data_IF_534038614043
#
_entry.id   IF_534038614043
#
_cell.length_a   1.000
_cell.length_b   1.000
_cell.length_c   1.000
_cell.angle_alpha   90.00
_cell.angle_beta   90.00
_cell.angle_gamma   90.00
#
_symmetry.space_group_name_H-M   'P 1'
#
loop_
_entity.id
_entity.type
_entity.pdbx_description
1 polymer ?
2 water ?
#
# COMPACT_ATOMS: atom_id res chain seq x y z
N UNK A 136 -9.37 -2.65 -19.83
CA UNK A 136 -9.82 -1.19 -19.81
C UNK A 136 -10.51 -0.77 -18.50
N UNK A 137 -10.14 -1.46 -17.45
CA UNK A 137 -10.58 -1.12 -16.13
C UNK A 137 -9.38 -0.44 -15.46
N UNK A 138 -9.28 0.83 -15.74
CA UNK A 138 -8.16 1.60 -15.23
C UNK A 138 -8.49 1.96 -13.79
N UNK A 139 -7.54 1.79 -12.90
CA UNK A 139 -7.70 2.33 -11.56
C UNK A 139 -6.49 3.16 -11.28
N UNK A 140 -6.63 4.07 -10.35
CA UNK A 140 -5.54 4.92 -9.92
C UNK A 140 -5.37 4.88 -8.39
N UNK A 141 -4.29 5.44 -7.91
CA UNK A 141 -3.99 5.47 -6.48
C UNK A 141 -5.08 6.16 -5.75
N UNK A 142 -5.52 5.58 -4.63
CA UNK A 142 -6.51 6.26 -3.84
C UNK A 142 -6.03 7.55 -3.22
N UNK A 143 -4.80 7.58 -2.74
CA UNK A 143 -4.27 8.76 -2.09
C UNK A 143 -2.85 8.88 -2.49
N UNK A 144 -2.43 10.07 -2.86
CA UNK A 144 -1.05 10.26 -3.22
C UNK A 144 -0.62 11.64 -2.87
N UNK A 145 0.61 11.78 -2.37
CA UNK A 145 1.19 13.09 -2.18
C UNK A 145 2.10 13.51 -3.31
N UNK A 146 1.91 14.75 -3.77
CA UNK A 146 2.74 15.40 -4.75
C UNK A 146 3.21 16.71 -4.22
N UNK A 147 4.26 17.24 -4.84
CA UNK A 147 4.70 18.57 -4.47
C UNK A 147 5.50 19.24 -5.62
N UNK A 148 5.85 20.51 -5.43
CA UNK A 148 6.61 21.12 -6.50
C UNK A 148 7.89 20.38 -6.80
N UNK A 149 8.53 19.82 -5.78
CA UNK A 149 9.75 19.06 -6.03
C UNK A 149 9.43 17.74 -6.64
N UNK A 150 8.31 17.09 -6.29
CA UNK A 150 7.92 15.79 -6.86
C UNK A 150 6.53 15.84 -7.47
N UNK A 151 6.39 16.44 -8.69
CA UNK A 151 5.06 16.75 -9.18
C UNK A 151 4.46 15.67 -10.06
N UNK A 152 5.17 14.58 -10.25
CA UNK A 152 4.71 13.61 -11.25
C UNK A 152 3.70 12.64 -10.66
N UNK A 153 2.66 12.40 -11.43
CA UNK A 153 1.66 11.38 -11.26
C UNK A 153 1.91 10.23 -12.24
N UNK A 154 1.57 9.01 -11.80
CA UNK A 154 1.75 7.81 -12.63
C UNK A 154 0.44 7.00 -12.59
N UNK A 155 0.13 6.35 -13.70
CA UNK A 155 -0.93 5.37 -13.74
C UNK A 155 -0.63 4.34 -14.83
N UNK A 156 -1.47 3.31 -14.88
CA UNK A 156 -1.24 2.16 -15.72
C UNK A 156 -1.42 2.48 -17.19
N UNK A 157 -0.46 2.05 -17.99
CA UNK A 157 -0.53 2.28 -19.42
C UNK A 157 -1.48 1.28 -20.00
N UNK A 158 -2.61 1.73 -20.53
CA UNK A 158 -3.67 0.85 -21.03
C UNK A 158 -3.31 0.30 -22.39
N UNK A 159 -2.23 0.82 -23.02
CA UNK A 159 -1.86 0.40 -24.38
C UNK A 159 -1.47 1.65 -25.16
N UNK A 160 -0.46 1.50 -26.03
CA UNK A 160 0.06 2.59 -26.82
C UNK A 160 -0.95 3.27 -27.75
N UNK A 161 -2.11 2.63 -28.01
CA UNK A 161 -3.15 3.23 -28.83
C UNK A 161 -3.94 4.26 -28.06
N UNK A 162 -3.80 4.33 -26.73
CA UNK A 162 -4.67 5.13 -25.94
C UNK A 162 -3.92 6.36 -25.42
N UNK A 163 -4.62 7.46 -25.51
CA UNK A 163 -4.28 8.69 -24.77
C UNK A 163 -5.15 8.77 -23.51
N UNK A 164 -5.01 9.85 -22.78
CA UNK A 164 -5.73 9.97 -21.51
C UNK A 164 -6.12 11.45 -21.34
N UNK A 165 -7.23 11.65 -20.61
CA UNK A 165 -7.53 13.00 -20.07
C UNK A 165 -7.53 12.84 -18.61
N UNK A 166 -6.59 13.53 -17.97
CA UNK A 166 -6.44 13.61 -16.51
C UNK A 166 -7.27 14.79 -16.07
N UNK A 167 -8.25 14.53 -15.18
CA UNK A 167 -9.11 15.58 -14.69
C UNK A 167 -8.85 15.85 -13.20
N UNK A 168 -8.46 17.04 -12.88
CA UNK A 168 -8.17 17.39 -11.47
C UNK A 168 -9.05 18.53 -11.07
N UNK A 169 -9.96 18.27 -10.12
CA UNK A 169 -10.99 19.26 -9.74
C UNK A 169 -11.60 19.97 -10.93
N UNK A 170 -12.02 19.26 -11.94
CA UNK A 170 -12.69 19.91 -13.07
C UNK A 170 -11.76 20.46 -14.13
N UNK A 171 -10.45 20.42 -13.93
CA UNK A 171 -9.56 20.91 -14.98
C UNK A 171 -9.01 19.69 -15.74
N UNK A 172 -9.09 19.76 -17.07
CA UNK A 172 -8.83 18.63 -17.90
C UNK A 172 -7.43 18.83 -18.53
N UNK A 173 -6.58 17.82 -18.47
CA UNK A 173 -5.25 17.83 -19.06
C UNK A 173 -5.18 16.69 -20.10
N UNK A 174 -4.73 17.03 -21.29
CA UNK A 174 -4.60 16.06 -22.39
C UNK A 174 -3.28 15.34 -22.30
N UNK A 175 -3.28 14.07 -21.99
CA UNK A 175 -2.06 13.33 -21.75
C UNK A 175 -1.77 12.47 -23.01
N UNK A 176 -0.57 12.63 -23.61
CA UNK A 176 -0.23 11.81 -24.80
C UNK A 176 -0.19 10.33 -24.52
N UNK A 177 -0.62 9.55 -25.50
CA UNK A 177 -0.37 8.16 -25.56
C UNK A 177 1.13 7.86 -25.34
N UNK A 178 1.43 6.72 -24.75
CA UNK A 178 2.86 6.31 -24.57
C UNK A 178 2.96 4.81 -24.75
N UNK A 179 4.12 4.36 -25.15
CA UNK A 179 4.44 2.95 -25.14
C UNK A 179 5.37 2.59 -24.00
N UNK A 180 5.58 3.50 -23.05
CA UNK A 180 6.45 3.17 -21.90
C UNK A 180 5.81 2.20 -20.91
N UNK A 181 6.55 1.88 -19.87
CA UNK A 181 6.06 0.89 -18.88
C UNK A 181 4.96 1.42 -18.01
N UNK A 182 4.80 2.74 -17.93
CA UNK A 182 3.72 3.35 -17.21
C UNK A 182 3.44 4.73 -17.85
N UNK A 183 2.32 5.33 -17.48
CA UNK A 183 2.01 6.70 -17.94
C UNK A 183 2.50 7.63 -16.83
N UNK A 184 3.24 8.66 -17.20
CA UNK A 184 3.84 9.58 -16.21
C UNK A 184 3.47 11.00 -16.65
N UNK A 185 2.90 11.80 -15.79
CA UNK A 185 2.50 13.16 -16.15
C UNK A 185 2.89 14.11 -15.06
N UNK A 186 3.58 15.15 -15.43
CA UNK A 186 3.97 16.24 -14.51
C UNK A 186 2.78 17.14 -14.25
N UNK A 187 2.31 17.14 -13.01
CA UNK A 187 1.13 17.90 -12.70
C UNK A 187 1.56 19.34 -12.50
N UNK A 188 0.94 20.31 -13.26
CA UNK A 188 1.37 21.68 -13.00
C UNK A 188 0.88 22.10 -11.66
N UNK A 189 1.52 23.10 -11.08
CA UNK A 189 1.18 23.54 -9.72
C UNK A 189 -0.32 23.60 -9.29
N UNK A 190 -0.64 22.92 -8.21
CA UNK A 190 -1.94 22.99 -7.59
C UNK A 190 -1.78 23.84 -6.33
N UNK A 191 -2.91 24.29 -5.79
CA UNK A 191 -2.94 24.90 -4.51
C UNK A 191 -2.65 23.83 -3.43
N UNK A 192 -1.98 24.19 -2.33
CA UNK A 192 -1.75 23.27 -1.25
C UNK A 192 -3.05 22.60 -0.73
N UNK A 193 -3.01 21.32 -0.44
CA UNK A 193 -4.16 20.59 0.14
C UNK A 193 -4.68 19.51 -0.82
N UNK A 194 -5.92 19.09 -0.60
CA UNK A 194 -6.52 17.86 -1.23
C UNK A 194 -7.24 18.22 -2.51
N UNK A 195 -7.03 17.40 -3.56
CA UNK A 195 -7.61 17.60 -4.86
C UNK A 195 -8.09 16.23 -5.40
N UNK A 196 -9.29 16.17 -5.96
CA UNK A 196 -9.77 14.92 -6.47
C UNK A 196 -9.29 14.80 -7.90
N UNK A 197 -9.00 13.58 -8.33
CA UNK A 197 -8.66 13.36 -9.72
C UNK A 197 -9.24 12.06 -10.25
N UNK A 198 -9.46 12.10 -11.54
CA UNK A 198 -9.87 10.87 -12.30
C UNK A 198 -9.20 10.93 -13.68
N UNK A 199 -9.24 9.81 -14.36
CA UNK A 199 -8.62 9.68 -15.66
C UNK A 199 -9.57 9.04 -16.66
N UNK A 200 -9.76 9.69 -17.80
CA UNK A 200 -10.49 9.14 -18.91
C UNK A 200 -9.51 8.58 -19.95
N UNK A 201 -9.74 7.35 -20.42
CA UNK A 201 -8.92 6.72 -21.46
C UNK A 201 -9.54 7.05 -22.77
N UNK A 202 -8.74 7.46 -23.74
CA UNK A 202 -9.21 7.91 -25.03
C UNK A 202 -8.51 7.19 -26.18
N UNK A 203 -9.26 6.99 -27.23
CA UNK A 203 -8.74 6.39 -28.44
C UNK A 203 -9.15 7.28 -29.54
N UNK A 204 -8.17 7.89 -30.20
CA UNK A 204 -8.42 8.78 -31.31
C UNK A 204 -9.22 9.98 -30.84
N UNK A 205 -8.94 10.45 -29.63
CA UNK A 205 -9.74 11.52 -29.00
C UNK A 205 -11.13 11.23 -28.47
N UNK A 206 -11.55 9.98 -28.51
CA UNK A 206 -12.84 9.58 -27.97
C UNK A 206 -12.73 8.71 -26.77
N UNK A 207 -13.45 9.08 -25.71
CA UNK A 207 -13.50 8.34 -24.52
C UNK A 207 -13.85 6.87 -24.75
N UNK A 208 -13.06 5.97 -24.20
CA UNK A 208 -13.32 4.58 -24.25
C UNK A 208 -13.38 3.90 -22.90
N UNK A 209 -13.04 4.60 -21.81
CA UNK A 209 -12.93 3.97 -20.50
C UNK A 209 -12.64 5.11 -19.52
N UNK A 210 -12.71 4.81 -18.24
CA UNK A 210 -12.59 5.85 -17.22
C UNK A 210 -12.31 5.19 -15.87
N UNK A 211 -11.62 5.88 -14.99
CA UNK A 211 -11.44 5.39 -13.62
C UNK A 211 -12.86 5.29 -12.96
N UNK A 212 -13.17 4.23 -12.23
CA UNK A 212 -14.51 4.12 -11.59
C UNK A 212 -14.57 4.93 -10.31
N UNK A 213 -13.53 4.83 -9.51
CA UNK A 213 -13.36 5.68 -8.35
C UNK A 213 -12.16 6.55 -8.67
N UNK A 214 -12.16 7.75 -8.19
CA UNK A 214 -10.97 8.55 -8.48
C UNK A 214 -9.95 8.30 -7.40
N UNK A 215 -9.07 9.27 -7.28
CA UNK A 215 -8.24 9.33 -6.13
C UNK A 215 -8.17 10.73 -5.59
N UNK A 216 -7.35 10.88 -4.57
CA UNK A 216 -7.09 12.17 -3.94
C UNK A 216 -5.61 12.49 -4.06
N UNK A 217 -5.25 13.66 -4.62
CA UNK A 217 -3.87 14.18 -4.58
C UNK A 217 -3.81 15.08 -3.36
N UNK A 218 -2.81 14.94 -2.53
CA UNK A 218 -2.48 15.95 -1.53
C UNK A 218 -1.27 16.69 -2.09
N UNK A 219 -1.44 17.98 -2.34
CA UNK A 219 -0.37 18.83 -2.79
C UNK A 219 0.26 19.55 -1.54
N UNK A 220 1.55 19.37 -1.36
CA UNK A 220 2.27 20.00 -0.26
C UNK A 220 2.42 21.49 -0.34
N UNK A 221 2.32 22.15 0.82
CA UNK A 221 2.56 23.56 0.91
C UNK A 221 4.05 23.82 0.80
N UNK A 222 4.41 25.08 0.65
CA UNK A 222 5.78 25.52 0.65
C UNK A 222 6.54 25.05 1.87
N UNK A 223 5.89 25.15 3.04
CA UNK A 223 6.52 24.73 4.25
C UNK A 223 6.69 23.24 4.31
N UNK A 224 5.67 22.49 3.89
CA UNK A 224 5.86 21.04 3.87
C UNK A 224 6.84 20.58 2.85
N UNK A 225 6.90 21.25 1.72
CA UNK A 225 7.83 20.79 0.71
C UNK A 225 9.30 21.07 1.11
N UNK A 226 9.52 22.21 1.76
CA UNK A 226 10.85 22.51 2.29
C UNK A 226 11.25 21.43 3.27
N UNK A 227 10.33 21.05 4.14
CA UNK A 227 10.71 19.99 5.09
C UNK A 227 11.00 18.63 4.40
N UNK A 228 10.21 18.26 3.42
CA UNK A 228 10.46 17.04 2.68
C UNK A 228 11.83 17.10 2.05
N UNK A 229 12.13 18.23 1.45
CA UNK A 229 13.41 18.41 0.77
C UNK A 229 14.56 18.29 1.80
N UNK A 230 14.40 18.87 2.99
CA UNK A 230 15.40 18.73 4.05
C UNK A 230 15.55 17.30 4.58
N UNK A 231 14.43 16.59 4.71
CA UNK A 231 14.48 15.19 5.10
C UNK A 231 15.21 14.35 4.06
N UNK A 232 14.94 14.59 2.80
CA UNK A 232 15.60 13.81 1.75
C UNK A 232 17.09 14.06 1.84
N UNK A 233 17.45 15.33 2.03
CA UNK A 233 18.86 15.70 2.15
C UNK A 233 19.52 15.05 3.36
N UNK A 234 18.82 14.99 4.48
CA UNK A 234 19.32 14.33 5.65
C UNK A 234 19.59 12.85 5.39
N UNK A 235 18.64 12.17 4.80
CA UNK A 235 18.80 10.75 4.53
C UNK A 235 19.94 10.49 3.54
N UNK A 236 20.07 11.28 2.50
CA UNK A 236 21.21 11.15 1.58
C UNK A 236 22.60 11.41 2.20
N UNK A 237 22.67 12.36 3.12
CA UNK A 237 23.91 12.62 3.81
C UNK A 237 24.24 11.41 4.72
N UNK A 238 23.26 10.92 5.49
CA UNK A 238 23.49 9.89 6.49
C UNK A 238 23.71 8.53 5.90
N UNK A 239 23.03 8.21 4.81
CA UNK A 239 23.21 6.89 4.18
C UNK A 239 23.61 7.08 2.78
N UNK A 240 24.90 7.39 2.62
CA UNK A 240 25.44 7.79 1.31
C UNK A 240 25.20 6.72 0.24
N UNK A 241 24.68 7.17 -0.88
CA UNK A 241 24.34 6.32 -1.99
C UNK A 241 23.19 5.34 -1.79
N UNK A 242 22.48 5.35 -0.64
CA UNK A 242 21.51 4.28 -0.33
C UNK A 242 20.14 4.65 -0.85
N UNK A 243 19.81 4.10 -2.00
CA UNK A 243 18.56 4.44 -2.66
C UNK A 243 17.36 3.83 -1.89
N UNK A 244 17.59 2.74 -1.18
CA UNK A 244 16.50 2.16 -0.42
C UNK A 244 16.04 3.08 0.73
N UNK A 245 17.02 3.58 1.49
CA UNK A 245 16.74 4.52 2.55
C UNK A 245 15.94 5.73 2.01
N UNK A 246 16.32 6.22 0.84
CA UNK A 246 15.67 7.39 0.23
C UNK A 246 14.25 7.02 -0.11
N UNK A 247 14.06 5.88 -0.76
CA UNK A 247 12.73 5.46 -1.17
C UNK A 247 11.88 5.25 0.02
N UNK A 248 12.46 4.72 1.07
CA UNK A 248 11.68 4.43 2.25
C UNK A 248 11.19 5.71 3.01
N UNK A 249 12.07 6.70 3.10
CA UNK A 249 11.67 7.99 3.61
C UNK A 249 10.55 8.67 2.77
N UNK A 250 10.71 8.73 1.46
CA UNK A 250 9.67 9.33 0.62
C UNK A 250 8.33 8.57 0.78
N UNK A 251 8.40 7.25 0.79
CA UNK A 251 7.26 6.34 1.00
C UNK A 251 6.53 6.71 2.28
N UNK A 252 7.28 6.91 3.34
CA UNK A 252 6.72 7.29 4.67
C UNK A 252 6.00 8.62 4.63
N UNK A 253 6.38 9.53 3.72
CA UNK A 253 5.64 10.77 3.56
C UNK A 253 4.52 10.71 2.53
N UNK A 254 4.19 9.53 1.98
CA UNK A 254 3.11 9.42 1.03
C UNK A 254 3.52 9.83 -0.41
N UNK A 255 4.80 10.10 -0.64
CA UNK A 255 5.29 10.54 -1.97
C UNK A 255 5.61 9.29 -2.88
N UNK A 256 4.53 8.61 -3.22
CA UNK A 256 4.65 7.23 -3.69
C UNK A 256 5.41 7.11 -5.05
N UNK A 257 5.24 8.07 -5.95
CA UNK A 257 5.97 8.02 -7.26
C UNK A 257 7.50 8.21 -7.00
N UNK A 258 7.88 9.16 -6.12
CA UNK A 258 9.29 9.39 -5.85
C UNK A 258 9.85 8.15 -5.12
N UNK A 259 9.06 7.55 -4.22
CA UNK A 259 9.49 6.31 -3.54
C UNK A 259 9.75 5.22 -4.57
N UNK A 260 8.84 5.07 -5.49
CA UNK A 260 8.97 4.11 -6.60
C UNK A 260 10.20 4.35 -7.39
N UNK A 261 10.53 5.60 -7.73
CA UNK A 261 11.76 5.88 -8.51
C UNK A 261 13.02 5.43 -7.73
N UNK A 262 13.08 5.78 -6.45
CA UNK A 262 14.26 5.42 -5.66
C UNK A 262 14.37 3.93 -5.47
N UNK A 263 13.25 3.28 -5.17
CA UNK A 263 13.27 1.86 -5.05
C UNK A 263 13.75 1.19 -6.34
N UNK A 264 13.26 1.65 -7.50
CA UNK A 264 13.66 1.05 -8.77
C UNK A 264 15.19 1.13 -8.95
N UNK A 265 15.77 2.23 -8.49
CA UNK A 265 17.22 2.39 -8.57
C UNK A 265 17.87 1.43 -7.64
N UNK A 266 17.34 1.31 -6.43
CA UNK A 266 17.90 0.38 -5.50
C UNK A 266 17.93 -1.02 -6.07
N UNK A 267 16.82 -1.48 -6.58
CA UNK A 267 16.73 -2.87 -6.98
C UNK A 267 17.47 -3.15 -8.26
N UNK A 268 17.63 -2.12 -9.09
CA UNK A 268 18.46 -2.21 -10.29
C UNK A 268 19.89 -2.50 -9.89
N UNK A 269 20.42 -1.90 -8.82
CA UNK A 269 21.78 -2.30 -8.48
C UNK A 269 21.88 -3.38 -7.39
N UNK A 270 20.82 -3.70 -6.65
CA UNK A 270 20.83 -4.83 -5.69
C UNK A 270 19.63 -5.71 -5.97
N UNK A 271 19.69 -6.37 -7.11
CA UNK A 271 18.59 -7.17 -7.58
C UNK A 271 18.24 -8.35 -6.59
N UNK A 272 19.21 -8.72 -5.76
CA UNK A 272 19.06 -9.86 -4.87
C UNK A 272 18.56 -9.47 -3.48
N UNK A 273 18.19 -8.21 -3.26
CA UNK A 273 17.73 -7.75 -1.94
C UNK A 273 16.22 -8.10 -1.77
N UNK A 274 15.90 -9.38 -1.69
CA UNK A 274 14.53 -9.84 -1.82
C UNK A 274 13.71 -9.47 -0.62
N UNK A 275 14.34 -9.38 0.52
CA UNK A 275 13.63 -9.02 1.77
C UNK A 275 12.94 -7.63 1.70
N UNK A 276 13.47 -6.70 0.92
CA UNK A 276 12.88 -5.38 0.81
C UNK A 276 11.95 -5.29 -0.36
N UNK A 277 12.03 -6.24 -1.27
CA UNK A 277 11.20 -6.23 -2.49
C UNK A 277 9.70 -6.10 -2.26
N UNK A 278 9.14 -6.71 -1.19
CA UNK A 278 7.71 -6.42 -1.02
C UNK A 278 7.30 -4.93 -0.92
N UNK A 279 8.20 -4.03 -0.53
CA UNK A 279 7.89 -2.62 -0.50
C UNK A 279 7.76 -2.09 -1.91
N UNK A 280 8.53 -2.64 -2.86
CA UNK A 280 8.38 -2.23 -4.26
C UNK A 280 7.12 -2.83 -4.87
N UNK A 281 6.84 -4.08 -4.55
CA UNK A 281 5.62 -4.70 -4.95
C UNK A 281 4.43 -3.84 -4.48
N UNK A 282 4.45 -3.41 -3.22
CA UNK A 282 3.35 -2.69 -2.60
C UNK A 282 3.17 -1.28 -3.25
N UNK A 283 4.27 -0.69 -3.65
CA UNK A 283 4.25 0.55 -4.33
C UNK A 283 3.54 0.42 -5.69
N UNK A 284 3.87 -0.63 -6.43
CA UNK A 284 3.21 -0.86 -7.70
C UNK A 284 1.76 -1.14 -7.48
N UNK A 285 1.44 -1.89 -6.43
CA UNK A 285 0.05 -2.19 -6.10
C UNK A 285 -0.78 -0.95 -5.69
N UNK A 286 -0.22 -0.11 -4.86
CA UNK A 286 -0.80 1.14 -4.53
C UNK A 286 -1.14 2.10 -5.74
N UNK A 287 -0.22 2.21 -6.70
CA UNK A 287 -0.39 2.98 -7.91
C UNK A 287 -1.28 2.28 -8.94
N UNK A 288 -1.72 1.06 -8.63
CA UNK A 288 -2.44 0.10 -9.49
C UNK A 288 -1.77 -0.22 -10.76
N UNK A 289 -0.43 -0.34 -10.75
CA UNK A 289 0.31 -0.69 -11.91
C UNK A 289 0.31 -2.23 -11.97
N UNK A 290 -0.75 -2.78 -12.53
CA UNK A 290 -0.98 -4.27 -12.50
C UNK A 290 0.14 -5.11 -13.09
N UNK A 291 0.61 -4.76 -14.27
CA UNK A 291 1.64 -5.56 -14.91
C UNK A 291 2.95 -5.48 -14.18
N UNK A 292 3.31 -4.29 -13.74
CA UNK A 292 4.53 -4.15 -12.96
C UNK A 292 4.51 -4.91 -11.65
N UNK A 293 3.38 -4.85 -11.00
CA UNK A 293 3.20 -5.56 -9.77
C UNK A 293 3.37 -7.07 -9.99
N UNK A 294 2.72 -7.57 -11.02
CA UNK A 294 2.79 -8.99 -11.34
C UNK A 294 4.20 -9.39 -11.66
N UNK A 295 4.89 -8.59 -12.46
CA UNK A 295 6.26 -8.90 -12.74
C UNK A 295 7.13 -8.93 -11.51
N UNK A 296 6.99 -7.91 -10.65
CA UNK A 296 7.82 -7.82 -9.45
C UNK A 296 7.56 -8.95 -8.52
N UNK A 297 6.30 -9.32 -8.40
CA UNK A 297 5.92 -10.49 -7.60
C UNK A 297 6.55 -11.80 -8.14
N UNK A 298 6.63 -11.90 -9.47
CA UNK A 298 7.25 -13.04 -10.08
C UNK A 298 8.74 -13.05 -9.75
N UNK A 299 9.41 -11.90 -9.84
CA UNK A 299 10.81 -11.83 -9.42
C UNK A 299 10.95 -12.33 -7.96
N UNK A 300 10.13 -11.78 -7.07
CA UNK A 300 10.20 -12.19 -5.67
C UNK A 300 10.10 -13.72 -5.52
N UNK A 301 9.07 -14.30 -6.13
CA UNK A 301 8.87 -15.73 -6.10
C UNK A 301 9.99 -16.51 -6.71
N UNK A 302 10.43 -16.14 -7.89
CA UNK A 302 11.58 -16.81 -8.50
C UNK A 302 12.79 -16.75 -7.49
N UNK A 303 13.02 -15.61 -6.82
CA UNK A 303 14.14 -15.55 -5.86
C UNK A 303 13.93 -16.41 -4.64
N UNK A 304 12.70 -16.59 -4.21
CA UNK A 304 12.41 -17.52 -3.14
C UNK A 304 12.77 -18.90 -3.60
N UNK A 305 12.23 -19.26 -4.78
CA UNK A 305 12.43 -20.56 -5.45
C UNK A 305 13.91 -20.89 -5.72
N UNK A 306 14.77 -19.90 -5.94
CA UNK A 306 16.24 -20.16 -6.04
C UNK A 306 16.99 -20.66 -4.80
N UNK A 307 16.34 -20.66 -3.66
CA UNK A 307 16.94 -21.15 -2.43
C UNK A 307 17.37 -22.64 -2.52
N UNK A 308 18.58 -23.00 -2.01
CA UNK A 308 19.00 -24.42 -2.03
C UNK A 308 17.92 -25.40 -1.49
N UNK A 309 17.52 -26.43 -2.26
CA UNK A 309 16.47 -27.43 -1.84
C UNK A 309 14.96 -27.12 -2.00
N UNK A 310 14.58 -25.85 -2.22
CA UNK A 310 13.16 -25.32 -2.19
C UNK A 310 12.13 -25.96 -3.17
N UNK A 311 12.56 -26.23 -4.40
CA UNK A 311 11.69 -26.80 -5.47
C UNK A 311 12.15 -28.20 -5.83
N UNK B 137 -11.51 11.01 11.35
CA UNK B 137 -10.81 10.49 12.55
C UNK B 137 -10.55 8.98 12.41
N UNK B 138 -11.41 8.23 11.69
CA UNK B 138 -11.10 6.85 11.24
C UNK B 138 -10.84 6.71 9.72
N UNK B 139 -9.73 6.06 9.38
CA UNK B 139 -9.48 5.61 8.02
C UNK B 139 -9.18 4.13 8.05
N UNK B 140 -9.42 3.48 6.91
CA UNK B 140 -9.13 2.05 6.73
C UNK B 140 -8.28 1.76 5.49
N UNK B 141 -7.77 0.55 5.40
CA UNK B 141 -6.92 0.16 4.32
C UNK B 141 -7.61 0.40 2.99
N UNK B 142 -6.90 0.98 2.05
CA UNK B 142 -7.45 1.17 0.73
C UNK B 142 -7.70 -0.11 0.00
N UNK B 143 -6.77 -1.06 0.11
CA UNK B 143 -6.84 -2.33 -0.59
C UNK B 143 -6.27 -3.36 0.33
N UNK B 144 -6.96 -4.47 0.44
CA UNK B 144 -6.46 -5.51 1.28
C UNK B 144 -6.94 -6.82 0.75
N UNK B 145 -6.05 -7.82 0.81
CA UNK B 145 -6.44 -9.17 0.51
C UNK B 145 -6.79 -9.99 1.77
N UNK B 146 -7.96 -10.62 1.71
CA UNK B 146 -8.43 -11.53 2.70
C UNK B 146 -8.75 -12.87 2.06
N UNK B 147 -8.89 -13.90 2.90
CA UNK B 147 -9.24 -15.21 2.41
C UNK B 147 -9.85 -16.06 3.52
N UNK B 148 -10.42 -17.20 3.14
CA UNK B 148 -10.98 -18.04 4.19
C UNK B 148 -9.96 -18.40 5.23
N UNK B 149 -8.71 -18.61 4.80
CA UNK B 149 -7.65 -18.92 5.74
C UNK B 149 -7.29 -17.69 6.53
N UNK B 150 -7.32 -16.51 5.90
CA UNK B 150 -6.89 -15.29 6.58
C UNK B 150 -8.04 -14.27 6.48
N UNK B 151 -9.12 -14.47 7.27
CA UNK B 151 -10.32 -13.66 7.10
C UNK B 151 -10.38 -12.43 7.95
N UNK B 152 -9.36 -12.14 8.73
CA UNK B 152 -9.45 -11.07 9.70
C UNK B 152 -9.10 -9.72 9.06
N UNK B 153 -9.96 -8.76 9.36
CA UNK B 153 -9.80 -7.39 9.02
C UNK B 153 -9.45 -6.65 10.31
N UNK B 154 -8.62 -5.63 10.16
CA UNK B 154 -8.15 -4.86 11.30
C UNK B 154 -8.34 -3.38 10.99
N UNK B 155 -8.68 -2.60 12.02
CA UNK B 155 -8.66 -1.12 11.96
C UNK B 155 -8.39 -0.48 13.30
N UNK B 156 -8.22 0.83 13.29
CA UNK B 156 -7.75 1.59 14.42
C UNK B 156 -8.83 1.67 15.50
N UNK B 157 -8.44 1.41 16.75
CA UNK B 157 -9.38 1.40 17.89
C UNK B 157 -9.62 2.84 18.35
N UNK B 158 -10.81 3.35 18.06
CA UNK B 158 -11.09 4.76 18.31
C UNK B 158 -11.26 5.03 19.81
N UNK B 159 -11.34 3.96 20.63
CA UNK B 159 -11.59 4.08 22.06
C UNK B 159 -12.54 2.98 22.50
N UNK B 160 -12.33 2.50 23.73
CA UNK B 160 -13.14 1.44 24.32
C UNK B 160 -14.62 1.75 24.45
N UNK B 161 -15.02 3.02 24.33
CA UNK B 161 -16.45 3.37 24.35
C UNK B 161 -17.18 3.00 23.07
N UNK B 162 -16.42 2.83 21.98
CA UNK B 162 -17.01 2.80 20.67
C UNK B 162 -17.05 1.42 20.14
N UNK B 163 -18.22 1.11 19.60
CA UNK B 163 -18.41 -0.07 18.78
C UNK B 163 -18.30 0.38 17.33
N UNK B 164 -18.55 -0.55 16.43
CA UNK B 164 -18.41 -0.27 15.01
C UNK B 164 -19.44 -1.05 14.25
N UNK B 165 -19.82 -0.49 13.10
CA UNK B 165 -20.59 -1.23 12.12
C UNK B 165 -19.75 -1.27 10.88
N UNK B 166 -19.32 -2.47 10.52
CA UNK B 166 -18.55 -2.72 9.34
C UNK B 166 -19.54 -3.00 8.21
N UNK B 167 -19.46 -2.24 7.13
CA UNK B 167 -20.33 -2.41 6.01
C UNK B 167 -19.58 -2.96 4.80
N UNK B 168 -20.01 -4.10 4.27
CA UNK B 168 -19.39 -4.66 3.08
C UNK B 168 -20.41 -4.86 1.99
N UNK B 169 -20.25 -4.12 0.90
CA UNK B 169 -21.25 -4.08 -0.17
C UNK B 169 -22.69 -3.96 0.36
N UNK B 170 -22.93 -3.06 1.30
CA UNK B 170 -24.29 -2.87 1.79
C UNK B 170 -24.71 -3.84 2.89
N UNK B 171 -23.87 -4.82 3.24
CA UNK B 171 -24.22 -5.71 4.33
C UNK B 171 -23.50 -5.20 5.57
N UNK B 172 -24.28 -5.04 6.62
CA UNK B 172 -23.82 -4.35 7.81
C UNK B 172 -23.47 -5.41 8.86
N UNK B 173 -22.31 -5.31 9.51
CA UNK B 173 -21.90 -6.25 10.56
C UNK B 173 -21.64 -5.48 11.86
N UNK B 174 -22.21 -5.96 12.94
CA UNK B 174 -21.95 -5.34 14.23
C UNK B 174 -20.55 -5.70 14.52
N UNK B 175 -19.82 -4.76 15.10
CA UNK B 175 -18.57 -5.10 15.72
C UNK B 175 -18.55 -4.59 17.16
N UNK B 176 -18.26 -5.47 18.11
CA UNK B 176 -18.19 -5.03 19.49
C UNK B 176 -17.05 -4.08 19.77
N UNK B 177 -17.29 -3.14 20.66
CA UNK B 177 -16.24 -2.32 21.27
C UNK B 177 -15.10 -3.21 21.75
N UNK B 178 -13.87 -2.72 21.68
CA UNK B 178 -12.72 -3.42 22.25
C UNK B 178 -11.91 -2.39 23.03
N UNK B 179 -11.16 -2.90 24.00
CA UNK B 179 -10.14 -2.10 24.64
C UNK B 179 -8.76 -2.55 24.19
N UNK B 180 -8.66 -3.43 23.19
CA UNK B 180 -7.33 -3.87 22.68
C UNK B 180 -6.58 -2.83 21.85
N UNK B 181 -5.38 -3.18 21.39
CA UNK B 181 -4.55 -2.28 20.57
C UNK B 181 -5.09 -1.97 19.20
N UNK B 182 -5.98 -2.82 18.71
CA UNK B 182 -6.59 -2.62 17.42
C UNK B 182 -7.89 -3.32 17.44
N UNK B 183 -8.73 -2.98 16.47
CA UNK B 183 -9.98 -3.67 16.30
C UNK B 183 -9.72 -4.75 15.28
N UNK B 184 -10.20 -5.96 15.57
CA UNK B 184 -10.03 -7.14 14.73
C UNK B 184 -11.37 -7.82 14.56
N UNK B 185 -11.72 -8.16 13.34
CA UNK B 185 -13.01 -8.79 13.07
C UNK B 185 -12.86 -9.80 11.98
N UNK B 186 -13.38 -10.98 12.24
CA UNK B 186 -13.34 -12.07 11.29
C UNK B 186 -14.44 -11.87 10.28
N UNK B 187 -14.06 -11.68 9.04
CA UNK B 187 -15.04 -11.40 8.02
C UNK B 187 -15.61 -12.72 7.57
N UNK B 188 -16.95 -12.90 7.67
CA UNK B 188 -17.50 -14.16 7.16
C UNK B 188 -17.38 -14.27 5.65
N UNK B 189 -17.39 -15.49 5.14
CA UNK B 189 -17.10 -15.72 3.74
C UNK B 189 -17.80 -14.75 2.75
N UNK B 190 -16.98 -14.16 1.89
CA UNK B 190 -17.44 -13.36 0.80
C UNK B 190 -17.25 -14.17 -0.47
N UNK B 191 -17.95 -13.76 -1.51
CA UNK B 191 -17.74 -14.28 -2.86
C UNK B 191 -16.37 -13.85 -3.34
N UNK B 192 -15.67 -14.71 -4.11
CA UNK B 192 -14.35 -14.37 -4.64
C UNK B 192 -14.36 -13.05 -5.45
N UNK B 193 -13.31 -12.24 -5.33
CA UNK B 193 -13.20 -10.97 -6.05
C UNK B 193 -13.28 -9.76 -5.13
N UNK B 194 -13.57 -8.58 -5.72
CA UNK B 194 -13.47 -7.28 -5.04
C UNK B 194 -14.78 -6.92 -4.34
N UNK B 195 -14.67 -6.32 -3.16
CA UNK B 195 -15.78 -5.90 -2.34
C UNK B 195 -15.41 -4.59 -1.68
N UNK B 196 -16.32 -3.63 -1.73
CA UNK B 196 -16.09 -2.36 -1.10
C UNK B 196 -16.50 -2.48 0.37
N UNK B 197 -15.83 -1.73 1.22
CA UNK B 197 -16.21 -1.69 2.61
C UNK B 197 -15.94 -0.35 3.26
N UNK B 198 -16.73 -0.11 4.30
CA UNK B 198 -16.57 1.06 5.15
C UNK B 198 -16.92 0.71 6.58
N UNK B 199 -16.58 1.63 7.50
CA UNK B 199 -16.81 1.44 8.94
C UNK B 199 -17.49 2.67 9.57
N UNK B 200 -18.60 2.43 10.26
CA UNK B 200 -19.25 3.45 11.10
C UNK B 200 -18.85 3.24 12.55
N UNK B 201 -18.42 4.31 13.22
CA UNK B 201 -18.07 4.26 14.62
C UNK B 201 -19.34 4.58 15.39
N UNK B 202 -19.63 3.78 16.41
CA UNK B 202 -20.88 3.93 17.16
C UNK B 202 -20.63 4.11 18.64
N UNK B 203 -21.57 4.82 19.27
CA UNK B 203 -21.53 5.09 20.68
C UNK B 203 -22.94 4.76 21.16
N UNK B 204 -23.06 3.60 21.78
CA UNK B 204 -24.37 3.03 22.08
C UNK B 204 -25.29 2.87 20.88
N UNK B 205 -24.75 2.40 19.75
CA UNK B 205 -25.61 1.92 18.64
C UNK B 205 -26.44 2.91 17.82
N UNK B 206 -25.93 4.14 17.65
CA UNK B 206 -26.39 5.03 16.58
C UNK B 206 -25.28 5.23 15.53
N UNK B 207 -24.33 6.13 15.79
CA UNK B 207 -23.30 6.55 14.82
C UNK B 207 -22.69 7.85 15.33
N UNK B 208 -21.38 7.85 15.49
CA UNK B 208 -20.64 9.03 15.96
C UNK B 208 -19.55 9.47 14.95
N UNK B 209 -19.25 8.64 13.96
CA UNK B 209 -18.12 8.87 13.08
C UNK B 209 -18.16 7.80 12.02
N UNK B 210 -17.34 7.97 10.99
CA UNK B 210 -17.41 7.10 9.84
C UNK B 210 -16.14 7.25 9.00
N UNK B 211 -15.77 6.19 8.30
CA UNK B 211 -14.65 6.26 7.37
C UNK B 211 -14.97 7.19 6.22
N UNK B 212 -13.89 7.66 5.62
CA UNK B 212 -13.96 8.74 4.71
C UNK B 212 -14.23 8.10 3.36
N UNK B 213 -13.26 7.38 2.84
CA UNK B 213 -13.39 6.77 1.53
C UNK B 213 -13.76 5.30 1.61
N UNK B 214 -13.50 4.63 2.72
CA UNK B 214 -13.61 3.18 2.71
C UNK B 214 -12.50 2.60 1.89
N UNK B 215 -12.59 1.30 1.67
CA UNK B 215 -11.56 0.55 0.97
C UNK B 215 -12.10 -0.58 0.13
N UNK B 216 -11.20 -1.35 -0.45
CA UNK B 216 -11.52 -2.49 -1.26
C UNK B 216 -10.91 -3.74 -0.62
N UNK B 217 -11.72 -4.75 -0.37
CA UNK B 217 -11.26 -6.10 0.00
C UNK B 217 -11.20 -6.94 -1.27
N UNK B 218 -10.09 -7.63 -1.50
CA UNK B 218 -10.05 -8.67 -2.48
C UNK B 218 -10.15 -10.00 -1.73
N UNK B 219 -11.21 -10.75 -1.98
CA UNK B 219 -11.41 -12.07 -1.36
C UNK B 219 -10.97 -13.19 -2.31
N UNK B 220 -9.96 -13.94 -1.87
CA UNK B 220 -9.39 -14.98 -2.67
C UNK B 220 -10.37 -16.16 -2.90
N UNK B 221 -10.30 -16.75 -4.08
CA UNK B 221 -11.08 -17.95 -4.41
C UNK B 221 -10.42 -19.08 -3.69
N UNK B 222 -11.08 -20.24 -3.68
CA UNK B 222 -10.51 -21.44 -3.12
C UNK B 222 -9.16 -21.77 -3.73
N UNK B 223 -9.06 -21.62 -5.05
CA UNK B 223 -7.82 -21.89 -5.80
C UNK B 223 -6.71 -20.93 -5.42
N UNK B 224 -7.02 -19.65 -5.32
CA UNK B 224 -6.01 -18.69 -4.90
C UNK B 224 -5.62 -18.90 -3.44
N UNK B 225 -6.56 -19.20 -2.56
CA UNK B 225 -6.21 -19.40 -1.15
C UNK B 225 -5.34 -20.62 -0.95
N UNK B 226 -5.65 -21.67 -1.71
CA UNK B 226 -4.86 -22.88 -1.68
C UNK B 226 -3.43 -22.57 -2.13
N UNK B 227 -3.29 -21.79 -3.21
CA UNK B 227 -1.93 -21.46 -3.67
C UNK B 227 -1.17 -20.65 -2.63
N UNK B 228 -1.84 -19.67 -2.06
CA UNK B 228 -1.23 -18.88 -1.02
C UNK B 228 -0.74 -19.78 0.12
N UNK B 229 -1.62 -20.67 0.56
CA UNK B 229 -1.34 -21.54 1.66
C UNK B 229 -0.24 -22.53 1.37
N UNK B 230 -0.15 -23.02 0.12
CA UNK B 230 0.98 -23.84 -0.28
C UNK B 230 2.31 -23.09 -0.20
N UNK B 231 2.30 -21.83 -0.60
CA UNK B 231 3.52 -21.01 -0.48
C UNK B 231 3.92 -20.81 0.97
N UNK B 232 2.94 -20.62 1.85
CA UNK B 232 3.24 -20.46 3.26
C UNK B 232 3.94 -21.72 3.74
N UNK B 233 3.38 -22.86 3.39
CA UNK B 233 3.93 -24.14 3.81
C UNK B 233 5.38 -24.32 3.29
N UNK B 234 5.64 -23.92 2.06
CA UNK B 234 6.98 -23.97 1.51
C UNK B 234 7.96 -23.09 2.30
N UNK B 235 7.54 -21.87 2.57
CA UNK B 235 8.45 -20.96 3.31
C UNK B 235 8.73 -21.50 4.70
N UNK B 236 7.72 -22.01 5.38
CA UNK B 236 7.92 -22.59 6.68
C UNK B 236 8.80 -23.85 6.68
N UNK B 237 8.72 -24.64 5.62
CA UNK B 237 9.64 -25.81 5.47
C UNK B 237 11.09 -25.38 5.27
N UNK B 238 11.31 -24.44 4.38
CA UNK B 238 12.65 -23.97 4.15
C UNK B 238 13.17 -23.30 5.48
N UNK B 239 12.59 -22.17 5.83
CA UNK B 239 13.16 -21.30 6.84
C UNK B 239 12.43 -21.58 8.15
N UNK B 240 12.79 -22.71 8.79
CA UNK B 240 12.09 -23.20 9.97
C UNK B 240 12.07 -22.15 11.10
N UNK B 241 10.88 -21.93 11.63
CA UNK B 241 10.65 -21.01 12.70
C UNK B 241 10.89 -19.53 12.35
N UNK B 242 11.11 -19.18 11.09
CA UNK B 242 11.45 -17.78 10.77
C UNK B 242 10.16 -17.02 10.42
N UNK B 243 9.69 -16.25 11.38
CA UNK B 243 8.47 -15.52 11.29
C UNK B 243 8.62 -14.32 10.34
N UNK B 244 9.84 -13.80 10.20
CA UNK B 244 10.06 -12.72 9.28
C UNK B 244 9.83 -13.19 7.84
N UNK B 245 10.42 -14.32 7.48
CA UNK B 245 10.28 -14.93 6.17
C UNK B 245 8.84 -15.14 5.83
N UNK B 246 8.10 -15.64 6.80
CA UNK B 246 6.66 -15.88 6.65
C UNK B 246 5.92 -14.59 6.40
N UNK B 247 6.19 -13.58 7.22
CA UNK B 247 5.53 -12.28 7.06
C UNK B 247 5.82 -11.68 5.71
N UNK B 248 7.06 -11.80 5.29
CA UNK B 248 7.58 -11.18 4.06
C UNK B 248 6.91 -11.80 2.83
N UNK B 249 6.75 -13.12 2.85
CA UNK B 249 5.99 -13.82 1.84
C UNK B 249 4.55 -13.37 1.79
N UNK B 250 3.87 -13.36 2.94
CA UNK B 250 2.45 -12.93 2.99
C UNK B 250 2.29 -11.46 2.49
N UNK B 251 3.26 -10.65 2.85
CA UNK B 251 3.38 -9.25 2.47
C UNK B 251 3.50 -9.14 0.95
N UNK B 252 4.35 -9.96 0.36
CA UNK B 252 4.50 -10.00 -1.07
C UNK B 252 3.17 -10.32 -1.77
N UNK B 253 2.27 -11.03 -1.12
CA UNK B 253 0.99 -11.37 -1.72
C UNK B 253 -0.10 -10.40 -1.39
N UNK B 254 0.18 -9.36 -0.63
CA UNK B 254 -0.87 -8.38 -0.28
C UNK B 254 -1.80 -8.76 0.86
N UNK B 255 -1.43 -9.82 1.60
CA UNK B 255 -2.24 -10.29 2.75
C UNK B 255 -1.77 -9.63 4.04
N UNK B 256 -2.13 -8.38 4.16
CA UNK B 256 -1.47 -7.46 5.03
C UNK B 256 -1.65 -7.79 6.51
N UNK B 257 -2.86 -8.22 6.92
CA UNK B 257 -3.11 -8.57 8.34
C UNK B 257 -2.28 -9.81 8.74
N UNK B 258 -2.21 -10.81 7.88
CA UNK B 258 -1.41 -12.00 8.16
C UNK B 258 0.10 -11.64 8.15
N UNK B 259 0.52 -10.75 7.28
CA UNK B 259 1.91 -10.28 7.28
C UNK B 259 2.19 -9.60 8.59
N UNK B 260 1.27 -8.74 9.02
CA UNK B 260 1.40 -7.99 10.28
C UNK B 260 1.54 -8.96 11.45
N UNK B 261 0.70 -9.98 11.52
CA UNK B 261 0.77 -10.93 12.64
C UNK B 261 2.13 -11.68 12.69
N UNK B 262 2.61 -12.16 11.54
CA UNK B 262 3.87 -12.82 11.49
C UNK B 262 5.01 -11.86 11.82
N UNK B 263 5.00 -10.65 11.26
CA UNK B 263 6.05 -9.68 11.63
C UNK B 263 6.03 -9.35 13.15
N UNK B 264 4.85 -9.19 13.73
CA UNK B 264 4.77 -8.89 15.18
C UNK B 264 5.42 -10.00 15.99
N UNK B 265 5.21 -11.22 15.55
CA UNK B 265 5.80 -12.35 16.24
C UNK B 265 7.26 -12.28 16.11
N UNK B 266 7.72 -11.95 14.91
CA UNK B 266 9.17 -11.81 14.73
C UNK B 266 9.75 -10.78 15.68
N UNK B 267 9.16 -9.59 15.72
CA UNK B 267 9.82 -8.49 16.41
C UNK B 267 9.65 -8.61 17.91
N UNK B 268 8.65 -9.37 18.34
CA UNK B 268 8.48 -9.72 19.72
C UNK B 268 9.68 -10.54 20.19
N UNK B 269 10.18 -11.48 19.39
CA UNK B 269 11.38 -12.20 19.85
C UNK B 269 12.72 -11.65 19.35
N UNK B 270 12.73 -10.75 18.38
CA UNK B 270 13.95 -10.12 17.91
C UNK B 270 13.72 -8.62 17.84
N UNK B 271 13.59 -8.03 19.00
CA UNK B 271 13.26 -6.62 19.12
C UNK B 271 14.37 -5.70 18.52
N UNK B 272 15.58 -6.24 18.38
CA UNK B 272 16.74 -5.49 17.92
C UNK B 272 17.02 -5.65 16.41
N UNK B 273 16.13 -6.30 15.67
CA UNK B 273 16.32 -6.52 14.21
C UNK B 273 15.80 -5.31 13.39
N UNK B 274 16.46 -4.18 13.60
CA UNK B 274 15.94 -2.90 13.19
C UNK B 274 15.91 -2.74 11.68
N UNK B 275 16.85 -3.37 11.01
CA UNK B 275 16.89 -3.30 9.57
C UNK B 275 15.59 -3.81 8.91
N UNK B 276 14.87 -4.71 9.55
CA UNK B 276 13.64 -5.24 8.98
C UNK B 276 12.40 -4.47 9.39
N UNK B 277 12.54 -3.64 10.41
CA UNK B 277 11.43 -2.90 10.95
C UNK B 277 10.65 -2.04 9.96
N UNK B 278 11.29 -1.52 8.91
CA UNK B 278 10.43 -0.74 8.00
C UNK B 278 9.34 -1.52 7.34
N UNK B 279 9.48 -2.84 7.24
CA UNK B 279 8.40 -3.63 6.67
C UNK B 279 7.17 -3.64 7.60
N UNK B 280 7.43 -3.66 8.90
CA UNK B 280 6.34 -3.61 9.88
C UNK B 280 5.71 -2.24 9.94
N UNK B 281 6.53 -1.23 9.90
CA UNK B 281 5.99 0.11 9.91
C UNK B 281 5.00 0.27 8.76
N UNK B 282 5.38 -0.24 7.58
CA UNK B 282 4.59 0.02 6.38
C UNK B 282 3.28 -0.70 6.50
N UNK B 283 3.35 -1.85 7.12
CA UNK B 283 2.16 -2.62 7.36
C UNK B 283 1.17 -1.86 8.25
N UNK B 284 1.66 -1.25 9.33
CA UNK B 284 0.80 -0.45 10.19
C UNK B 284 0.27 0.77 9.43
N UNK B 285 1.09 1.36 8.59
CA UNK B 285 0.63 2.46 7.75
C UNK B 285 -0.48 2.05 6.75
N UNK B 286 -0.26 0.94 6.06
CA UNK B 286 -1.25 0.42 5.10
C UNK B 286 -2.63 0.23 5.74
N UNK B 287 -2.63 -0.32 6.94
CA UNK B 287 -3.86 -0.57 7.74
C UNK B 287 -4.41 0.65 8.44
N UNK B 288 -3.69 1.78 8.29
CA UNK B 288 -3.91 3.07 9.01
C UNK B 288 -3.98 2.97 10.53
N UNK B 289 -3.14 2.12 11.11
CA UNK B 289 -3.07 1.98 12.55
C UNK B 289 -2.11 3.05 13.02
N UNK B 290 -2.66 4.26 13.19
CA UNK B 290 -1.83 5.45 13.39
C UNK B 290 -0.89 5.38 14.58
N UNK B 291 -1.43 4.99 15.71
CA UNK B 291 -0.65 4.99 16.95
C UNK B 291 0.43 3.92 16.89
N UNK B 292 0.09 2.75 16.37
CA UNK B 292 1.06 1.67 16.21
C UNK B 292 2.20 2.08 15.26
N UNK B 293 1.83 2.76 14.17
CA UNK B 293 2.79 3.19 13.17
C UNK B 293 3.73 4.16 13.81
N UNK B 294 3.15 5.14 14.49
CA UNK B 294 3.95 6.15 15.14
C UNK B 294 4.88 5.53 16.15
N UNK B 295 4.38 4.63 17.00
CA UNK B 295 5.23 4.00 17.98
C UNK B 295 6.33 3.27 17.29
N UNK B 296 6.00 2.52 16.24
CA UNK B 296 6.99 1.68 15.61
C UNK B 296 8.07 2.54 14.96
N UNK B 297 7.65 3.62 14.33
CA UNK B 297 8.59 4.56 13.69
C UNK B 297 9.54 5.18 14.68
N UNK B 298 9.02 5.47 15.88
CA UNK B 298 9.86 6.00 16.95
C UNK B 298 10.91 4.97 17.37
N UNK B 299 10.48 3.72 17.57
CA UNK B 299 11.43 2.64 17.90
C UNK B 299 12.51 2.51 16.82
N UNK B 300 12.10 2.48 15.55
CA UNK B 300 13.05 2.43 14.44
C UNK B 300 14.07 3.52 14.50
N UNK B 301 13.60 4.76 14.58
CA UNK B 301 14.54 5.89 14.66
C UNK B 301 15.42 5.89 15.87
N UNK B 302 14.86 5.61 17.04
CA UNK B 302 15.67 5.48 18.24
C UNK B 302 16.77 4.41 18.03
N UNK B 303 16.42 3.27 17.43
CA UNK B 303 17.40 2.21 17.18
C UNK B 303 18.43 2.57 16.10
N UNK B 304 18.11 3.47 15.17
CA UNK B 304 19.11 3.93 14.20
C UNK B 304 20.42 4.47 14.82
N UNK B 305 20.47 4.69 16.14
CA UNK B 305 21.76 4.93 16.84
C UNK B 305 22.53 3.64 17.07
#
# INVERSE_FOLDING_TARGET
MASWSHPQFEKGADDDDKSEPPVSMLMQVAGAVETSKGGEKWAPVTRNKFLFVGTQVRTGADGGGKLIDQNSGMAQTIGANSVVEITAAGPKAVSGSLSAPEAASGDLVAGLSNRFAEAQRYTTVRRSVKKEAADLKLRVASDITLSPTYPDLVWENMGAQYGYTLVIDGTSHAVPATSGEMVRFRVPSLTPGAHSFGVTVTEGGQAVGQTEKGGTIVWLSATEDKALVDGVARVKAASTGDEFALGNYLDSKGVTVAAMDAYRKHFASHKDDNDMRPLLIKTYNDLKLRDLRQKEALVYNEQLEGNPGFSSISAHHHHHHHHHH
MASWSHPQFEKGADDDDKSEPPVSMLMQVAGAVETSKGGEKWAPVTRNKFLFVGTQVRTGADGGGKLIDQNSGMAQTIGANSVVEITAAGPKAVSGSLSAPEAASGDLVAGLSNRFAEAQRYTTVRRSVKKEAADLKLRVASDITLSPTYPDLVWENMGAQYGYTLVIDGTSHAVPATSGEMVRFRVPSLTPGAHSFGVTVTEGGQAVGQTEKGGTIVWLSATEDKALVDGVARVKAASTGDEFALGNYLDSKGVTVAAMDAYRKHFASHKDDNDMRPLLIKTYNDLKLRDLRQKEALVYNEQLEGNPGFSSISAHHHHHHHHHH
#
